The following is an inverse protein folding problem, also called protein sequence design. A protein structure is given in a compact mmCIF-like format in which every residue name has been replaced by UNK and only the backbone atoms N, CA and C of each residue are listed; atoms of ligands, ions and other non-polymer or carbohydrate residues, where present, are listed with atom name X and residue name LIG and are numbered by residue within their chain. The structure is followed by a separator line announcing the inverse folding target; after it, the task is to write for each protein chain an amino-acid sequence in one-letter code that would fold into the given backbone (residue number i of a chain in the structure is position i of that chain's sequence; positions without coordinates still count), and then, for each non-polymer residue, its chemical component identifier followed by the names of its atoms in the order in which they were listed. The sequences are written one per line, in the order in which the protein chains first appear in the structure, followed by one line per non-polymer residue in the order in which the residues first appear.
data_IF_769662485429
#
_entry.id   IF_769662485429
#
_cell.length_a   1.000
_cell.length_b   1.000
_cell.length_c   1.000
_cell.angle_alpha   90.00
_cell.angle_beta   90.00
_cell.angle_gamma   90.00
#
_symmetry.space_group_name_H-M   'P 1'
#
loop_
_entity.id
_entity.type
_entity.pdbx_description
1 polymer ?
#
# COMPACT_ATOMS: atom_id res chain seq x y z
N UNK A 1 36.68 37.12 -11.82
CA UNK A 1 36.23 36.40 -12.55
C UNK A 1 35.88 35.05 -12.16
N UNK A 2 36.77 34.11 -11.53
CA UNK A 2 37.39 32.68 -11.81
C UNK A 2 36.45 32.13 -10.64
N UNK A 3 36.34 33.07 -9.38
CA UNK A 3 36.01 31.96 -8.18
C UNK A 3 34.09 32.30 -8.48
N UNK A 4 33.73 33.28 -8.54
CA UNK A 4 32.27 33.19 -9.06
C UNK A 4 31.52 32.64 -9.82
N UNK A 5 32.25 32.27 -10.65
CA UNK A 5 31.75 31.15 -11.77
C UNK A 5 31.62 29.61 -11.33
N UNK A 6 32.86 29.50 -10.12
CA UNK A 6 32.83 28.28 -9.56
C UNK A 6 31.75 28.22 -8.54
N UNK A 7 31.80 29.07 -7.59
CA UNK A 7 30.47 29.18 -6.92
C UNK A 7 29.55 28.57 -7.55
N UNK A 8 28.96 29.18 -8.64
CA UNK A 8 27.56 29.30 -9.15
C UNK A 8 27.55 27.88 -10.06
N UNK A 9 28.75 27.49 -10.47
CA UNK A 9 28.95 25.86 -10.96
C UNK A 9 28.46 25.00 -10.02
N UNK A 10 29.33 25.39 -9.09
CA UNK A 10 29.06 24.51 -7.55
C UNK A 10 27.64 24.12 -7.10
N UNK A 11 26.88 25.66 -7.08
CA UNK A 11 25.36 25.39 -6.66
C UNK A 11 24.68 24.81 -7.83
N UNK A 12 24.98 25.29 -8.91
CA UNK A 12 23.97 24.31 -9.83
C UNK A 12 24.12 22.29 -10.03
N UNK A 13 25.42 22.85 -9.58
CA UNK A 13 25.55 20.69 -9.24
C UNK A 13 24.67 20.21 -8.35
N UNK A 14 25.44 20.61 -6.57
CA UNK A 14 24.79 20.40 -5.87
C UNK A 14 23.23 20.48 -6.02
N UNK A 15 22.43 21.18 -6.43
CA UNK A 15 20.88 21.39 -7.07
C UNK A 15 20.86 20.12 -7.70
N UNK A 16 21.37 19.99 -9.49
CA UNK A 16 21.04 18.41 -10.03
C UNK A 16 21.46 17.37 -9.19
N UNK A 17 22.70 17.39 -8.16
CA UNK A 17 22.51 16.37 -7.45
C UNK A 17 21.93 16.22 -6.47
N UNK A 18 21.24 17.39 -6.03
CA UNK A 18 19.76 16.90 -4.61
C UNK A 18 18.77 16.55 -5.22
N UNK A 19 18.29 17.18 -6.68
CA UNK A 19 17.37 16.76 -6.85
C UNK A 19 17.00 15.46 -7.80
N UNK A 20 18.68 14.94 -8.69
CA UNK A 20 18.08 13.41 -8.51
C UNK A 20 18.53 12.38 -7.45
N UNK A 21 19.17 12.95 -6.39
CA UNK A 21 19.11 11.73 -5.85
C UNK A 21 17.64 11.72 -4.81
N UNK A 22 16.60 13.14 -4.36
CA UNK A 22 15.33 12.96 -4.12
C UNK A 22 14.17 12.41 -5.21
N UNK A 23 14.15 12.39 -6.16
CA UNK A 23 13.46 11.62 -7.25
C UNK A 23 14.18 10.19 -7.84
N UNK A 24 15.48 9.75 -7.35
CA UNK A 24 15.02 8.19 -7.45
C UNK A 24 14.59 7.65 -5.78
N UNK A 25 14.83 8.10 -4.87
CA UNK A 25 14.66 7.98 -3.37
C UNK A 25 13.21 7.80 -3.72
N UNK A 26 12.48 8.71 -3.89
CA UNK A 26 10.90 8.91 -3.98
C UNK A 26 10.24 7.55 -4.99
N UNK A 27 11.59 6.96 -6.20
CA UNK A 27 11.07 6.12 -7.06
C UNK A 27 11.19 4.83 -6.46
N UNK A 28 12.25 4.68 -5.80
CA UNK A 28 12.48 3.52 -4.96
C UNK A 28 11.32 2.98 -4.14
N UNK A 29 11.10 4.57 -2.92
CA UNK A 29 10.19 3.99 -2.38
C UNK A 29 8.62 3.68 -2.69
N UNK A 30 8.47 4.06 -3.96
CA UNK A 30 6.87 3.59 -4.26
C UNK A 30 6.67 2.18 -5.17
N UNK A 31 8.32 2.16 -5.36
CA UNK A 31 8.82 0.31 -5.68
C UNK A 31 8.33 -0.84 -4.52
N UNK A 32 8.82 -0.58 -3.61
CA UNK A 32 8.79 -0.95 -2.26
C UNK A 32 7.58 -1.06 -1.86
N UNK A 33 6.29 0.32 -1.59
CA UNK A 33 5.59 0.69 -1.26
C UNK A 33 4.42 -0.28 -1.81
N UNK A 34 4.41 -0.68 -3.51
CA UNK A 34 3.79 -1.46 -4.85
C UNK A 34 3.85 -3.10 -4.32
N UNK A 35 4.84 -3.36 -4.16
CA UNK A 35 5.70 -4.99 -3.55
C UNK A 35 4.98 -4.71 -2.48
N UNK A 36 4.90 -4.35 -1.52
CA UNK A 36 4.24 -4.11 -0.40
C UNK A 36 2.54 -4.87 -0.27
N UNK A 37 2.12 -3.57 -1.05
CA UNK A 37 0.65 -3.82 -1.16
C UNK A 37 0.38 -5.25 -2.03
N UNK A 38 1.03 -5.52 -3.44
CA UNK A 38 1.36 -7.33 -4.13
C UNK A 38 1.47 -8.08 -3.18
N UNK A 39 2.14 -8.14 -2.18
CA UNK A 39 2.31 -8.62 -1.19
C UNK A 39 1.10 -8.67 0.10
N UNK A 40 0.30 -7.73 0.16
CA UNK A 40 -0.79 -7.62 1.21
C UNK A 40 -1.68 -8.45 0.49
N UNK A 41 -2.13 -7.99 -1.06
CA UNK A 41 -3.38 -8.63 -1.53
C UNK A 41 -2.76 -10.19 -1.72
N UNK A 42 -1.50 -11.10 -1.78
CA UNK A 42 -1.80 -12.54 -1.93
C UNK A 42 -1.95 -12.67 -0.40
N UNK A 43 -1.50 -12.10 0.26
CA UNK A 43 -1.56 -12.64 1.56
C UNK A 43 -3.32 -12.57 1.93
N UNK A 44 -4.00 -11.67 1.71
CA UNK A 44 -5.31 -11.26 1.72
C UNK A 44 -6.37 -12.45 0.86
N UNK A 45 -5.85 -12.91 -0.20
CA UNK A 45 -6.27 -13.91 -1.20
C UNK A 45 -6.01 -15.31 -0.71
N UNK A 46 -4.56 -15.60 0.08
CA UNK A 46 -4.51 -17.06 0.35
C UNK A 46 -5.35 -16.93 1.94
N UNK A 47 -5.55 -16.36 2.49
CA UNK A 47 -6.44 -15.61 3.46
C UNK A 47 -8.05 -15.86 3.69
N UNK A 48 -8.37 -15.65 2.16
CA UNK A 48 -10.15 -16.28 2.12
C UNK A 48 -10.12 -17.50 1.31
N UNK A 49 -9.01 -18.18 0.17
CA UNK A 49 -8.82 -19.43 -0.63
C UNK A 49 -8.69 -20.42 0.96
N UNK A 50 -8.02 -19.95 2.24
CA UNK A 50 -7.91 -20.73 3.50
C UNK A 50 -9.27 -20.49 3.62
N UNK A 51 -9.59 -20.00 4.12
CA UNK A 51 -11.27 -19.88 4.39
C UNK A 51 -12.28 -21.02 3.58
N UNK A 52 -12.37 -20.61 2.65
CA UNK A 52 -12.48 -21.66 1.55
C UNK A 52 -12.46 -23.35 1.94
N UNK A 53 -10.97 -23.27 1.87
CA UNK A 53 -11.27 -24.75 2.27
C UNK A 53 -11.13 -25.32 3.69
N UNK A 54 -11.23 -24.44 4.54
CA UNK A 54 -11.89 -25.01 6.11
C UNK A 54 -13.85 -24.97 5.87
N UNK A 55 -14.34 -24.30 5.30
CA UNK A 55 -16.17 -24.06 5.19
C UNK A 55 -16.15 -25.91 4.23
N UNK A 56 -15.55 -26.30 3.26
CA UNK A 56 -15.63 -27.37 3.01
C UNK A 56 -15.65 -28.53 3.40
N UNK A 57 -14.03 -28.54 4.71
CA UNK A 57 -14.24 -29.07 6.03
C UNK A 57 -15.10 -28.79 6.88
N UNK A 58 -15.79 -28.31 7.37
CA UNK A 58 -16.93 -27.86 8.24
C UNK A 58 -18.11 -29.05 7.34
N UNK A 59 -18.06 -28.41 6.33
CA UNK A 59 -19.22 -29.52 5.84
C UNK A 59 -19.16 -30.89 5.41
N UNK A 60 -17.73 -31.47 5.10
CA UNK A 60 -17.41 -32.52 5.44
C UNK A 60 -17.70 -33.07 6.49
N UNK A 61 -16.98 -32.48 8.05
CA UNK A 61 -17.51 -32.86 8.95
C UNK A 61 -18.99 -33.00 9.45
N UNK A 62 -19.64 -32.37 8.94
CA UNK A 62 -21.04 -32.28 9.27
C UNK A 62 -21.85 -33.54 8.31
N UNK A 63 -21.00 -34.05 7.45
CA UNK A 63 -21.57 -34.81 6.96
C UNK A 63 -21.62 -36.60 7.68
N UNK A 64 -19.65 -36.49 8.12
CA UNK A 64 -19.59 -37.43 9.40
C UNK A 64 -20.18 -37.72 10.67
N UNK A 65 -20.31 -36.53 10.72
CA UNK A 65 -21.45 -36.36 12.34
C UNK A 65 -23.15 -36.87 11.75
N UNK A 66 -23.42 -36.42 11.10
CA UNK A 66 -24.78 -37.04 10.54
C UNK A 66 -25.06 -38.07 10.16
N UNK A 67 -24.05 -39.16 9.60
CA UNK A 67 -23.63 -40.71 9.56
C UNK A 67 -23.56 -41.01 10.97
N UNK A 68 -22.90 -40.32 12.08
CA UNK A 68 -22.15 -41.38 13.24
C UNK A 68 -23.88 -41.10 13.90
N UNK A 69 -24.38 -40.04 13.71
CA UNK A 69 -25.72 -40.04 14.49
C UNK A 69 -26.87 -41.01 13.95
N UNK A 70 -26.79 -41.36 12.51
CA UNK A 70 -28.07 -42.03 12.26
C UNK A 70 -27.71 -43.76 12.75
N UNK A 71 -26.09 -43.92 12.56
CA UNK A 71 -25.91 -44.91 12.81
C UNK A 71 -25.83 -45.71 14.37
N UNK A 72 -25.69 -44.49 15.50
CA UNK A 72 -25.72 -44.40 16.73
C UNK A 72 -27.18 -44.74 17.37
N UNK A 73 -28.31 -44.18 16.49
CA UNK A 73 -29.14 -44.16 16.67
C UNK A 73 -29.90 -45.39 15.95
N UNK A 74 -29.40 -45.88 15.52
CA UNK A 74 -29.55 -47.19 14.52
C UNK A 74 -29.54 -48.37 15.74
N UNK A 75 -28.35 -48.24 16.57
CA UNK A 75 -27.42 -49.02 17.20
C UNK A 75 -28.19 -49.23 18.44
N UNK A 76 -28.77 -47.82 18.95
CA UNK A 76 -29.53 -47.86 20.39
C UNK A 76 -31.03 -48.66 20.44
N UNK A 77 -31.22 -48.89 19.00
CA UNK A 77 -32.48 -49.69 19.00
C UNK A 77 -33.92 -48.66 19.02
N UNK A 78 -33.64 -47.78 20.24
CA UNK A 78 -34.76 -46.63 20.09
C UNK A 78 -35.57 -46.42 18.80
N UNK A 79 -36.70 -46.49 18.52
CA UNK A 79 -37.56 -45.84 17.61
C UNK A 79 -37.32 -44.29 18.19
N UNK A 80 -36.43 -43.81 17.53
CA UNK A 80 -36.06 -42.14 17.39
C UNK A 80 -37.07 -42.07 16.16
N UNK A 81 -38.15 -41.92 16.33
CA UNK A 81 -39.60 -41.73 14.98
C UNK A 81 -38.79 -40.79 13.97
N UNK A 82 -39.34 -41.11 12.63
CA UNK A 82 -38.46 -40.52 11.81
C UNK A 82 -38.19 -38.92 11.80
N UNK A 83 -39.16 -38.61 12.66
CA UNK A 83 -38.65 -37.15 12.48
C UNK A 83 -37.68 -36.36 13.77
N UNK A 84 -37.32 -37.13 14.59
CA UNK A 84 -36.26 -36.69 15.24
C UNK A 84 -34.51 -36.98 14.76
N UNK A 85 -34.58 -38.19 13.90
CA UNK A 85 -33.46 -38.39 13.45
C UNK A 85 -33.42 -37.41 12.00
N UNK A 86 -34.57 -37.22 11.51
CA UNK A 86 -34.79 -35.06 10.39
C UNK A 86 -34.18 -34.58 11.28
N UNK A 87 -34.95 -34.08 12.00
CA UNK A 87 -34.14 -33.07 12.96
C UNK A 87 -32.71 -33.17 13.34
N UNK A 88 -31.93 -33.74 13.82
CA UNK A 88 -30.65 -33.88 14.40
C UNK A 88 -29.93 -33.59 12.94
N UNK A 89 -30.13 -34.42 12.17
CA UNK A 89 -29.67 -34.11 10.69
C UNK A 89 -29.66 -32.68 9.80
N UNK A 90 -31.04 -32.30 9.87
CA UNK A 90 -31.08 -31.15 9.74
C UNK A 90 -30.52 -29.91 10.48
N UNK A 91 -30.53 -29.95 11.62
CA UNK A 91 -29.53 -29.25 12.56
C UNK A 91 -28.24 -29.28 12.79
N UNK A 92 -27.58 -30.41 12.56
CA UNK A 92 -25.95 -30.32 12.04
C UNK A 92 -25.49 -30.11 10.62
N UNK A 93 -26.51 -30.05 9.66
CA UNK A 93 -25.99 -29.21 8.47
C UNK A 93 -26.71 -28.26 8.46
N UNK A 94 -27.88 -27.47 9.44
CA UNK A 94 -28.04 -26.04 9.26
C UNK A 94 -26.72 -25.35 10.43
N UNK A 95 -26.23 -26.03 11.42
CA UNK A 95 -25.14 -25.14 11.83
C UNK A 95 -24.00 -25.02 11.04
N UNK A 96 -23.55 -26.33 10.31
CA UNK A 96 -22.01 -26.18 9.44
C UNK A 96 -22.94 -25.81 8.30
N UNK A 97 -23.69 -25.02 7.91
CA UNK A 97 -23.70 -24.41 6.76
C UNK A 97 -23.55 -22.72 7.56
N UNK A 98 -24.11 -22.75 8.72
CA UNK A 98 -23.93 -21.42 9.17
C UNK A 98 -22.80 -21.13 9.64
N UNK A 99 -21.73 -22.09 10.10
CA UNK A 99 -20.24 -22.00 9.99
C UNK A 99 -19.75 -21.64 9.10
N UNK A 100 -20.06 -22.67 7.88
CA UNK A 100 -18.93 -22.45 6.60
C UNK A 100 -19.21 -21.16 5.84
N UNK A 101 -20.16 -20.48 5.99
CA UNK A 101 -20.91 -19.26 5.72
C UNK A 101 -20.26 -18.10 6.66
N UNK A 102 -20.31 -18.29 7.39
CA UNK A 102 -19.32 -17.21 8.59
C UNK A 102 -17.90 -17.20 8.36
N UNK A 103 -17.60 -18.58 8.47
CA UNK A 103 -15.97 -18.72 8.19
C UNK A 103 -15.48 -17.86 6.50
N UNK A 104 -16.54 -18.83 5.63
CA UNK A 104 -16.33 -17.72 4.17
C UNK A 104 -16.66 -15.86 4.14
N UNK A 105 -17.41 -15.19 4.61
CA UNK A 105 -17.69 -13.67 4.92
C UNK A 105 -16.86 -13.20 5.76
N UNK A 106 -15.98 -13.95 6.79
CA UNK A 106 -15.01 -13.35 7.61
C UNK A 106 -13.53 -13.66 6.71
N UNK A 107 -13.38 -14.52 5.99
CA UNK A 107 -12.23 -14.52 5.15
C UNK A 107 -12.54 -13.33 4.40
N UNK A 108 -13.76 -13.47 3.14
CA UNK A 108 -13.77 -11.92 2.08
C UNK A 108 -13.39 -11.12 2.76
N UNK A 109 -14.11 -10.92 4.30
CA UNK A 109 -14.12 -9.11 5.15
C UNK A 109 -12.33 -8.96 5.02
N UNK A 110 -11.81 -10.01 5.93
CA UNK A 110 -10.47 -9.81 5.74
C UNK A 110 -9.68 -9.39 4.52
N UNK A 111 -10.18 -10.30 3.33
CA UNK A 111 -9.94 -10.05 2.15
C UNK A 111 -9.43 -8.49 1.71
N UNK A 112 -11.21 -8.17 1.57
CA UNK A 112 -11.39 -6.70 1.34
C UNK A 112 -10.57 -5.65 1.88
N UNK A 113 -10.23 -6.29 3.53
CA UNK A 113 -9.59 -5.05 4.08
C UNK A 113 -7.98 -5.30 3.58
N UNK A 114 -7.98 -6.12 3.42
CA UNK A 114 -6.18 -6.44 2.77
C UNK A 114 -5.80 -5.70 1.34
N UNK A 115 -6.64 -6.15 0.58
CA UNK A 115 -7.14 -5.45 -0.36
C UNK A 115 -7.39 -3.21 -0.38
N UNK A 116 -8.16 -2.69 0.49
CA UNK A 116 -7.96 -1.52 0.82
C UNK A 116 -6.72 -1.03 1.04
N UNK A 117 -6.19 -1.78 2.16
CA UNK A 117 -4.58 -1.80 2.68
C UNK A 117 -3.70 -1.14 1.92
N UNK A 118 -3.86 -2.37 0.76
CA UNK A 118 -2.75 -2.52 -0.57
C UNK A 118 -2.82 -0.96 -1.69
N UNK A 119 -4.54 -0.79 -1.64
CA UNK A 119 -4.83 0.25 -2.29
C UNK A 119 -3.82 1.58 -1.87
N UNK A 120 -4.08 1.76 -0.19
CA UNK A 120 -3.75 2.77 0.25
C UNK A 120 -2.37 2.93 0.50
N UNK A 121 -1.24 2.10 0.64
CA UNK A 121 0.26 1.77 0.64
C UNK A 121 0.65 2.25 -0.83
N UNK A 122 -0.42 1.55 -1.81
CA UNK A 122 0.31 2.13 -3.26
C UNK A 122 0.15 3.57 -3.57
N UNK A 123 -1.42 4.06 -2.97
CA UNK A 123 -1.63 5.64 -3.31
C UNK A 123 -0.57 6.65 -2.33
N UNK A 124 -0.18 5.99 -1.21
CA UNK A 124 1.05 6.65 -0.36
C UNK A 124 2.42 6.61 -0.92
N UNK A 125 2.49 5.77 -1.90
CA UNK A 125 3.86 5.38 -2.62
C UNK A 125 3.61 6.76 -3.54
N UNK A 126 2.98 6.41 -4.44
CA UNK A 126 2.00 7.87 -5.48
C UNK A 126 2.70 8.97 -4.73
N UNK A 127 1.57 9.32 -3.73
CA UNK A 127 1.66 10.44 -3.32
C UNK A 127 3.49 11.18 -2.77
N UNK A 128 3.97 10.42 -2.66
CA UNK A 128 5.79 10.12 -2.10
C UNK A 128 6.20 10.84 -3.28
N UNK A 129 6.17 9.82 -4.83
CA UNK A 129 6.39 10.00 -5.66
C UNK A 129 6.39 11.88 -6.52
N UNK A 130 5.36 12.02 -6.39
CA UNK A 130 4.22 13.66 -6.46
C UNK A 130 5.22 14.30 -5.81
N UNK A 131 5.27 14.30 -4.64
CA UNK A 131 5.82 15.17 -3.31
C UNK A 131 7.58 15.42 -3.85
N UNK A 132 7.96 13.93 -4.00
CA UNK A 132 9.97 14.40 -4.05
C UNK A 132 9.44 15.00 -5.42
N UNK A 133 8.79 15.02 -6.62
CA UNK A 133 9.08 15.49 -7.87
C UNK A 133 8.76 16.72 -7.56
N UNK A 134 8.01 16.88 -6.80
CA UNK A 134 7.22 18.74 -6.27
C UNK A 134 8.45 19.54 -5.82
N UNK A 135 9.01 18.67 -4.74
CA UNK A 135 10.35 19.18 -3.98
C UNK A 135 11.81 19.53 -5.23
N UNK A 136 11.78 18.88 -6.09
CA UNK A 136 12.87 18.81 -6.47
C UNK A 136 12.60 19.55 -7.96
N UNK A 137 11.33 19.98 -8.42
CA UNK A 137 11.31 21.18 -9.08
C UNK A 137 10.98 22.78 -7.92
N UNK A 138 10.85 22.30 -6.94
CA UNK A 138 10.86 23.34 -5.84
C UNK A 138 12.28 23.54 -5.86
N UNK A 139 13.01 23.01 -5.60
CA UNK A 139 14.85 23.32 -5.48
C UNK A 139 15.02 23.92 -6.83
N UNK A 140 14.51 23.07 -8.06
CA UNK A 140 15.43 24.09 -9.35
C UNK A 140 14.86 25.40 -9.87
N UNK A 141 13.83 25.34 -9.21
CA UNK A 141 12.64 26.65 -9.12
C UNK A 141 13.29 27.81 -8.51
N UNK A 142 13.87 27.13 -7.15
CA UNK A 142 14.87 28.00 -6.31
C UNK A 142 16.02 28.48 -6.54
N UNK A 143 16.85 27.91 -7.02
CA UNK A 143 18.02 27.96 -7.09
C UNK A 143 18.10 28.46 -9.04
N UNK A 144 17.41 28.73 -9.74
CA UNK A 144 16.94 29.14 -10.31
C UNK A 144 16.54 30.56 -10.01
N UNK A 145 15.43 30.98 -9.20
CA UNK A 145 15.29 32.56 -8.47
C UNK A 145 16.26 32.98 -7.98
N UNK A 146 17.48 31.98 -7.41
CA UNK A 146 18.47 32.77 -6.31
C UNK A 146 19.50 32.80 -7.05
N UNK A 147 19.54 32.33 -8.48
CA UNK A 147 20.59 32.43 -9.60
C UNK A 147 20.19 33.81 -10.63
N UNK A 148 18.75 34.18 -10.50
CA UNK A 148 18.17 35.40 -10.96
C UNK A 148 18.22 36.47 -10.20
N UNK A 149 17.90 36.32 -9.01
CA UNK A 149 18.49 37.21 -7.40
C UNK A 149 19.95 38.08 -7.53
N UNK A 150 20.98 37.03 -7.87
CA UNK A 150 22.07 37.13 -7.84
C UNK A 150 22.51 37.94 -9.16
N UNK A 151 22.43 37.37 -10.09
CA UNK A 151 22.26 38.02 -11.66
C UNK A 151 21.82 39.97 -11.25
N UNK A 152 20.79 39.67 -10.84
CA UNK A 152 20.04 41.33 -10.91
C UNK A 152 20.51 42.08 -9.85
N UNK A 153 21.29 41.63 -8.55
CA UNK A 153 21.69 42.12 -7.46
C UNK A 153 23.50 42.66 -8.11
N UNK A 154 23.67 41.66 -9.12
CA UNK A 154 25.04 41.77 -9.52
C UNK A 154 24.79 42.98 -10.57
N UNK A 155 23.89 43.04 -11.41
CA UNK A 155 23.58 44.07 -12.32
C UNK A 155 23.12 44.93 -11.75
N UNK A 156 22.54 45.29 -10.65
CA UNK A 156 22.27 46.88 -9.83
C UNK A 156 23.66 46.85 -9.42
N UNK A 157 24.42 46.27 -9.05
CA UNK A 157 25.81 46.72 -8.10
C UNK A 157 26.58 47.30 -9.54
N UNK A 158 26.75 46.61 -10.56
CA UNK A 158 27.70 47.24 -11.47
C UNK A 158 26.79 48.04 -12.26
N UNK A 159 25.59 48.81 -11.94
CA UNK A 159 24.95 50.15 -12.62
C UNK A 159 25.38 51.01 -11.98
N UNK A 160 26.05 51.15 -10.64
CA UNK A 160 26.47 52.34 -9.61
C UNK A 160 28.35 52.27 -9.36
N UNK A 161 28.82 51.58 -10.38
CA UNK A 161 30.29 51.19 -10.17
C UNK A 161 30.89 51.93 -11.72
N UNK A 162 30.29 53.51 -11.86
CA UNK A 162 31.12 54.16 -13.17
C UNK A 162 31.80 55.33 -12.66
N UNK A 163 32.61 55.61 -12.02
CA UNK A 163 33.71 56.96 -12.32
C UNK A 163 33.57 57.99 -11.10
N UNK A 164 34.44 57.78 -10.61
CA UNK A 164 35.34 58.58 -10.24
C UNK A 164 36.59 58.45 -9.92
N UNK A 165 37.78 58.55 -11.12
CA UNK A 165 39.09 58.62 -10.79
C UNK A 165 39.33 59.71 -11.94
N UNK A 166 39.97 61.09 -11.37
CA UNK A 166 40.80 61.37 -11.94
C UNK A 166 40.56 63.03 -12.90
N UNK A 167 40.62 64.18 -12.09
CA UNK A 167 41.07 65.39 -12.68
C UNK A 167 40.97 66.04 -11.71
N UNK A 168 42.24 67.03 -11.78
CA UNK A 168 42.12 68.48 -11.18
C UNK A 168 42.67 68.55 -9.19
#
# INVERSE_FOLDING_TARGET
MGVETMALAAMAAATAYSTYNTVQQGRQAAMNASAQADQAQLDADNAASAARVQADRIRKTARSQAGEANAALAASGVEVGEGTALNINQEIYGNAEEDAVMTILNGENQRKRGYVDASNMALYGQQQRGAANAQAIGNVLQAGASYGMWKASAAGRNGTASKAGGAD
#
